data_IF_630588267882
#
_entry.id   IF_630588267882
#
_cell.length_a   1.000
_cell.length_b   1.000
_cell.length_c   1.000
_cell.angle_alpha   90.00
_cell.angle_beta   90.00
_cell.angle_gamma   90.00
#
_symmetry.space_group_name_H-M   'P 1'
#
loop_
_entity.id
_entity.type
_entity.pdbx_description
1 polymer ?
#
# COMPACT_ATOMS: atom_id res chain seq x y z
N UNK A 1 7.09 14.84 -4.03
CA UNK A 1 5.74 14.58 -3.95
C UNK A 1 5.06 13.65 -2.78
N UNK A 2 5.31 13.36 -1.65
CA UNK A 2 4.11 12.43 -0.91
C UNK A 2 2.96 11.64 -1.59
N UNK A 3 2.95 11.08 -2.38
CA UNK A 3 1.61 10.42 -2.79
C UNK A 3 0.79 9.90 -1.77
N UNK A 4 0.12 11.01 -0.76
CA UNK A 4 -1.01 10.29 -0.13
C UNK A 4 -1.53 9.11 -1.11
N UNK A 5 -2.63 7.58 0.08
CA UNK A 5 -3.50 6.59 -0.43
C UNK A 5 -4.74 7.56 -1.15
N UNK A 6 -4.75 8.46 -0.61
CA UNK A 6 -6.24 9.29 -0.87
C UNK A 6 -5.95 10.35 -1.92
N UNK A 7 -4.77 10.49 -2.26
CA UNK A 7 -4.13 11.58 -3.67
C UNK A 7 -4.76 10.28 -4.68
N UNK A 8 -4.24 9.63 -4.54
CA UNK A 8 -3.82 8.50 -6.00
C UNK A 8 -5.94 8.23 -5.92
N UNK A 9 -6.59 7.78 -5.24
CA UNK A 9 -7.83 7.35 -4.87
C UNK A 9 -8.80 8.24 -5.34
N UNK A 10 -8.62 10.04 -5.18
CA UNK A 10 -9.60 10.72 -5.23
C UNK A 10 -9.07 11.33 -6.74
N UNK A 11 -7.80 11.27 -7.63
CA UNK A 11 -7.19 11.32 -8.93
C UNK A 11 -7.96 10.39 -9.87
N UNK A 12 -7.86 8.94 -9.58
CA UNK A 12 -8.46 8.58 -9.87
C UNK A 12 -9.84 8.22 -10.10
N UNK A 13 -10.63 8.59 -9.15
CA UNK A 13 -12.02 8.95 -9.28
C UNK A 13 -12.57 10.29 -9.83
N UNK A 14 -11.54 10.98 -9.61
CA UNK A 14 -12.04 12.16 -10.18
C UNK A 14 -12.77 13.12 -9.19
N UNK A 15 -13.03 12.90 -8.22
CA UNK A 15 -13.57 13.33 -7.08
C UNK A 15 -13.27 13.25 -5.64
N UNK A 16 -13.32 14.13 -4.56
CA UNK A 16 -13.05 14.28 -3.13
C UNK A 16 -13.80 13.25 -2.44
N UNK A 17 -12.87 12.02 -2.27
CA UNK A 17 -13.40 11.06 -1.08
C UNK A 17 -13.70 11.03 0.36
N UNK A 18 -12.94 12.44 1.16
CA UNK A 18 -13.00 11.97 2.02
C UNK A 18 -14.73 12.15 3.10
N UNK A 19 -15.21 12.22 2.86
CA UNK A 19 -16.80 12.58 3.24
C UNK A 19 -17.10 10.89 2.91
N UNK A 20 -16.63 10.41 1.99
CA UNK A 20 -17.63 9.00 1.36
C UNK A 20 -16.59 8.25 1.76
N UNK A 21 -15.28 8.03 2.66
CA UNK A 21 -14.22 6.79 2.30
C UNK A 21 -13.58 7.60 3.88
N UNK A 22 -13.32 6.93 4.80
CA UNK A 22 -12.23 7.23 5.83
C UNK A 22 -10.80 6.59 5.80
N UNK A 23 -9.84 7.24 6.03
CA UNK A 23 -8.70 6.84 5.94
C UNK A 23 -8.48 5.50 6.02
N UNK A 24 -8.57 4.95 7.67
CA UNK A 24 -8.70 3.53 8.15
C UNK A 24 -9.19 2.63 7.00
N UNK A 25 -9.95 2.60 6.13
CA UNK A 25 -10.97 1.85 5.41
C UNK A 25 -9.87 2.09 4.10
N UNK A 26 -9.43 3.17 3.54
CA UNK A 26 -8.73 3.00 2.63
C UNK A 26 -7.12 2.41 2.68
N UNK A 27 -6.67 2.36 4.08
CA UNK A 27 -5.98 2.07 4.20
C UNK A 27 -6.14 0.40 4.53
N UNK A 28 -7.51 -0.44 4.66
CA UNK A 28 -7.32 -1.75 4.61
C UNK A 28 -7.64 -1.91 3.83
N UNK A 29 -8.29 -1.37 2.61
CA UNK A 29 -8.72 -1.77 0.96
C UNK A 29 -7.13 -1.55 0.09
N UNK A 30 -6.07 -0.75 0.53
CA UNK A 30 -4.76 -1.01 0.38
C UNK A 30 -4.14 -1.80 0.78
N UNK A 31 -3.94 -2.49 1.92
CA UNK A 31 -3.80 -3.81 2.35
C UNK A 31 -4.24 -5.25 1.72
N UNK A 32 -5.35 -5.08 1.70
CA UNK A 32 -5.97 -6.69 1.36
C UNK A 32 -5.73 -6.51 -0.77
N UNK A 33 -5.68 -5.29 -1.33
CA UNK A 33 -5.00 -5.25 -2.45
C UNK A 33 -3.35 -5.85 -2.67
N UNK A 34 -2.50 -5.45 -1.37
CA UNK A 34 -1.31 -5.95 -1.08
C UNK A 34 -1.21 -6.97 -1.09
N UNK A 35 -2.04 -7.28 0.23
CA UNK A 35 -1.75 -8.80 0.29
C UNK A 35 -1.93 -9.90 -1.08
N UNK A 36 -2.53 -9.63 -1.83
CA UNK A 36 -3.34 -10.44 -3.19
C UNK A 36 -1.86 -10.11 -3.89
N UNK A 37 -1.85 -9.04 -4.05
CA UNK A 37 -0.31 -8.82 -5.26
C UNK A 37 1.12 -9.61 -4.80
N UNK A 38 1.07 -8.90 -3.51
CA UNK A 38 2.23 -10.27 -3.16
C UNK A 38 2.18 -11.68 -3.26
N UNK A 39 1.29 -12.27 -3.39
CA UNK A 39 0.95 -13.90 -3.72
C UNK A 39 1.48 -14.20 -5.18
N UNK A 40 1.89 -13.05 -5.97
CA UNK A 40 1.92 -13.61 -7.83
C UNK A 40 3.26 -12.42 -7.95
N UNK A 41 2.84 -11.13 -7.23
CA UNK A 41 4.34 -10.53 -7.80
C UNK A 41 5.32 -10.01 -7.09
N UNK A 42 6.42 -10.03 -7.37
CA UNK A 42 7.81 -9.11 -6.24
C UNK A 42 6.83 -7.80 -6.42
N UNK A 43 6.99 -7.41 -5.47
CA UNK A 43 7.05 -5.54 -4.81
C UNK A 43 8.31 -5.51 -4.42
N UNK A 44 8.64 -4.18 -5.04
CA UNK A 44 10.07 -3.96 -4.82
C UNK A 44 10.66 -4.00 -4.01
N UNK A 45 11.64 -4.87 -3.34
CA UNK A 45 11.89 -5.17 -2.11
C UNK A 45 13.28 -3.98 -1.79
N UNK A 46 13.03 -3.04 -1.98
CA UNK A 46 14.09 -1.87 -1.66
C UNK A 46 13.25 -1.82 0.07
N UNK A 47 13.71 -2.46 1.33
CA UNK A 47 13.76 -2.23 2.33
C UNK A 47 13.41 -1.33 3.39
N UNK A 48 13.85 -0.04 2.29
CA UNK A 48 14.37 1.15 2.95
C UNK A 48 13.75 2.09 1.91
N UNK A 49 13.14 3.18 1.80
CA UNK A 49 12.85 4.32 1.07
C UNK A 49 13.66 5.68 1.67
N UNK A 50 14.39 6.44 0.34
CA UNK A 50 14.88 8.00 0.35
C UNK A 50 13.46 8.92 0.49
N UNK A 51 13.12 9.14 1.21
CA UNK A 51 12.13 10.77 1.23
C UNK A 51 12.95 11.90 1.49
N UNK A 52 12.43 12.76 -0.05
CA UNK A 52 12.90 13.93 0.06
C UNK A 52 11.99 15.08 0.28
N UNK A 53 12.40 15.89 1.60
CA UNK A 53 11.34 16.79 2.24
C UNK A 53 11.84 18.33 1.87
N UNK A 54 11.26 19.25 1.22
CA UNK A 54 11.18 20.45 0.85
C UNK A 54 10.49 21.51 1.83
N UNK A 55 11.31 22.69 1.59
CA UNK A 55 10.39 23.72 2.69
C UNK A 55 8.97 24.24 1.96
N UNK A 56 8.04 23.73 2.43
CA UNK A 56 6.51 23.71 2.00
C UNK A 56 6.07 22.77 1.73
N UNK A 57 6.70 21.72 1.91
CA UNK A 57 5.96 20.18 1.44
C UNK A 57 5.06 19.72 2.45
N UNK A 58 4.07 19.09 2.73
CA UNK A 58 3.32 18.30 3.49
C UNK A 58 3.94 16.63 3.98
N UNK A 59 4.15 17.17 5.64
CA UNK A 59 5.14 15.66 5.85
C UNK A 59 3.93 14.67 6.23
N UNK A 60 3.96 13.55 5.50
CA UNK A 60 2.98 12.21 6.58
C UNK A 60 3.19 12.21 7.80
N UNK A 61 2.35 11.89 8.72
CA UNK A 61 2.36 11.24 10.17
C UNK A 61 3.11 9.78 10.38
N UNK A 62 3.66 9.26 9.54
CA UNK A 62 4.61 8.12 9.67
C UNK A 62 5.80 8.76 9.83
N UNK A 63 6.30 9.83 9.42
CA UNK A 63 7.66 10.51 9.55
C UNK A 63 7.66 11.10 10.70
N UNK A 64 6.68 11.62 11.11
CA UNK A 64 7.03 12.74 12.20
C UNK A 64 7.98 11.99 13.05
N UNK A 65 8.00 11.18 13.93
CA UNK A 65 8.95 10.17 14.86
C UNK A 65 10.39 10.27 14.00
N UNK A 66 10.81 10.63 13.27
CA UNK A 66 12.24 10.05 12.82
C UNK A 66 12.72 11.51 13.20
N UNK A 67 14.20 11.22 13.23
CA UNK A 67 15.21 11.86 14.05
C UNK A 67 15.83 12.39 12.71
N UNK A 68 16.27 13.91 12.27
CA UNK A 68 16.47 14.59 11.59
C UNK A 68 17.38 15.87 11.82
N UNK A 69 17.98 16.47 10.98
CA UNK A 69 18.71 17.39 11.45
C UNK A 69 18.76 18.57 10.26
N UNK A 70 18.01 19.88 10.96
CA UNK A 70 17.62 20.46 10.16
C UNK A 70 18.19 22.21 10.53
N UNK A 71 18.80 22.90 9.89
CA UNK A 71 19.46 24.10 9.67
C UNK A 71 20.45 23.95 11.32
N UNK A 72 21.40 22.86 11.08
CA UNK A 72 21.85 22.41 11.99
C UNK A 72 21.31 21.92 13.71
N UNK A 73 20.20 22.15 13.62
CA UNK A 73 19.35 21.62 14.84
C UNK A 73 19.32 19.91 14.57
N UNK A 74 19.34 18.86 15.47
CA UNK A 74 18.81 17.78 15.69
C UNK A 74 17.76 17.74 16.67
N UNK A 75 16.77 16.85 15.98
CA UNK A 75 15.73 16.77 16.95
C UNK A 75 14.50 15.98 16.15
N UNK A 76 12.86 15.63 16.64
CA UNK A 76 11.64 14.69 15.94
C UNK A 76 11.59 15.78 14.51
N UNK A 77 11.08 14.94 13.43
CA UNK A 77 10.34 16.11 12.45
C UNK A 77 9.77 16.59 12.72
N UNK A 78 8.71 16.14 13.83
CA UNK A 78 7.78 16.87 14.15
C UNK A 78 8.06 18.12 14.85
N UNK A 79 8.89 18.42 15.07
CA UNK A 79 9.19 19.73 15.23
C UNK A 79 9.66 21.19 14.65
N UNK A 80 10.13 20.43 13.83
CA UNK A 80 10.25 21.73 12.27
C UNK A 80 8.89 21.31 11.43
N UNK A 81 7.70 21.06 11.89
CA UNK A 81 6.69 21.03 11.15
C UNK A 81 5.25 21.58 11.88
N UNK A 82 4.82 22.69 11.25
CA UNK A 82 3.77 23.28 11.80
C UNK A 82 2.52 21.81 12.21
N UNK A 83 2.06 22.74 13.24
CA UNK A 83 1.45 21.31 13.99
C UNK A 83 0.11 21.15 13.10
N UNK A 84 -0.41 22.39 12.70
CA UNK A 84 -1.98 22.11 12.07
C UNK A 84 -2.01 21.80 10.68
N UNK A 85 -0.71 22.18 9.68
CA UNK A 85 -1.09 22.07 8.06
C UNK A 85 0.10 21.16 7.92
N UNK A 86 0.86 21.01 8.72
CA UNK A 86 1.77 19.61 8.51
C UNK A 86 2.72 19.71 7.70
N UNK A 87 2.72 21.36 7.69
CA UNK A 87 4.16 22.12 6.78
C UNK A 87 5.62 21.76 6.88
N UNK A 88 6.40 21.23 6.23
CA UNK A 88 7.70 21.19 6.62
C UNK A 88 8.29 22.93 6.89
N UNK A 89 8.67 23.75 7.76
CA UNK A 89 9.20 24.97 7.60
C UNK A 89 10.89 24.89 7.89
N UNK A 90 11.71 23.79 7.63
CA UNK A 90 12.99 23.88 7.21
C UNK A 90 13.57 24.93 6.13
N UNK A 91 14.44 25.38 6.21
CA UNK A 91 15.10 25.95 4.81
C UNK A 91 16.05 25.14 3.97
N UNK A 92 16.77 24.23 4.62
CA UNK A 92 17.75 22.83 3.38
C UNK A 92 16.50 21.78 3.29
N UNK A 93 16.71 21.17 2.01
CA UNK A 93 15.92 20.11 1.66
C UNK A 93 16.79 19.35 2.59
N UNK A 94 16.14 17.70 3.25
CA UNK A 94 16.12 16.97 4.27
C UNK A 94 15.91 15.57 3.40
N UNK A 95 16.60 14.63 3.81
CA UNK A 95 16.54 13.45 3.82
C UNK A 95 15.65 12.38 4.84
N UNK A 96 15.16 12.04 4.20
CA UNK A 96 14.63 11.05 5.64
C UNK A 96 14.72 9.63 4.63
N UNK A 97 15.35 8.10 5.27
CA UNK A 97 15.76 7.08 5.43
C UNK A 97 14.33 6.51 6.09
N UNK A 98 13.51 5.82 5.65
CA UNK A 98 12.51 4.90 6.33
C UNK A 98 12.44 3.64 6.00
N UNK A 99 11.90 2.75 6.74
CA UNK A 99 11.72 1.45 6.44
C UNK A 99 10.60 0.98 6.13
N UNK A 100 10.19 0.18 4.71
CA UNK A 100 9.41 0.09 4.08
C UNK A 100 8.55 -1.09 4.65
N UNK A 101 7.08 -0.84 4.83
CA UNK A 101 6.31 -2.38 5.50
C UNK A 101 5.20 -2.08 4.74
N UNK A 102 4.02 -3.15 5.15
CA UNK A 102 3.27 -3.05 4.66
C UNK A 102 1.59 -1.42 4.59
N UNK A 103 2.29 -0.66 5.39
CA UNK A 103 1.26 0.19 5.89
C UNK A 103 2.17 1.47 5.35
N UNK A 104 3.18 1.35 5.08
CA UNK A 104 3.81 2.41 4.09
C UNK A 104 4.48 2.62 2.98
N UNK A 105 4.39 1.37 2.30
CA UNK A 105 5.14 0.69 1.28
C UNK A 105 4.46 1.56 -0.69
N UNK A 106 3.31 2.33 0.17
CA UNK A 106 2.72 2.94 -1.30
C UNK A 106 3.67 4.35 -1.36
N UNK A 107 4.14 4.99 -0.21
CA UNK A 107 5.62 5.80 -0.55
C UNK A 107 6.32 5.72 -1.52
N UNK A 108 6.50 4.79 -2.10
CA UNK A 108 7.98 4.30 -2.70
C UNK A 108 7.08 4.55 -4.27
N UNK A 109 5.68 5.05 -4.64
CA UNK A 109 4.81 4.61 -5.71
C UNK A 109 4.15 3.24 -5.48
N UNK A 110 3.12 3.07 -6.13
CA UNK A 110 2.15 1.70 -6.79
C UNK A 110 2.62 1.17 -7.76
N UNK A 111 2.95 0.03 -8.26
CA UNK A 111 2.50 -0.65 -9.22
C UNK A 111 1.34 -0.67 -9.87
N UNK A 112 1.20 -0.05 -11.12
CA UNK A 112 -0.14 -0.07 -11.80
C UNK A 112 -1.04 -1.08 -11.26
N UNK A 113 -0.87 -1.85 -11.57
CA UNK A 113 -1.91 -3.10 -11.41
C UNK A 113 -2.34 -3.43 -9.58
N UNK A 114 -1.25 -2.79 -8.82
CA UNK A 114 -1.75 -2.70 -7.36
C UNK A 114 -2.88 -1.81 -7.14
N UNK A 115 -2.07 -0.67 -7.91
CA UNK A 115 -3.21 0.63 -7.82
C UNK A 115 -4.75 0.03 -8.36
N UNK A 116 -4.68 0.06 -9.37
CA UNK A 116 -5.98 -0.31 -10.05
C UNK A 116 -6.73 -1.53 -8.69
N UNK A 117 -6.05 -2.48 -8.72
CA UNK A 117 -6.72 -3.42 -7.58
C UNK A 117 -7.53 -2.83 -6.64
N UNK A 118 -6.48 -1.97 -5.90
CA UNK A 118 -6.71 -0.82 -4.83
C UNK A 118 -8.20 0.02 -5.10
N UNK A 119 -8.04 0.88 -6.15
CA UNK A 119 -9.17 1.51 -6.27
C UNK A 119 -10.07 0.97 -6.55
N UNK A 120 -10.04 -0.20 -7.18
CA UNK A 120 -11.13 -1.10 -7.06
C UNK A 120 -11.85 -1.31 -5.78
N UNK A 121 -10.95 -2.17 -5.16
CA UNK A 121 -11.68 -2.10 -3.91
C UNK A 121 -12.42 -1.14 -3.10
N UNK A 122 -12.18 0.30 -3.32
CA UNK A 122 -12.12 1.26 -2.84
C UNK A 122 -13.49 1.66 -3.11
N UNK A 123 -13.86 1.46 -4.65
CA UNK A 123 -15.15 1.39 -6.13
C UNK A 123 -16.07 1.10 -4.72
N UNK A 124 -16.16 -0.65 -4.52
CA UNK A 124 -16.74 -1.68 -4.04
C UNK A 124 -17.57 -0.71 -2.50
N UNK A 125 -16.67 -0.31 -1.76
CA UNK A 125 -16.90 0.15 -0.39
C UNK A 125 -17.48 1.51 -0.91
N UNK A 126 -16.98 2.24 -1.38
CA UNK A 126 -17.78 3.56 -1.88
C UNK A 126 -19.26 3.47 -2.08
N UNK A 127 -19.41 2.55 -3.82
CA UNK A 127 -20.78 2.06 -3.85
C UNK A 127 -21.94 1.53 -3.27
N UNK A 128 -21.08 0.41 -2.38
CA UNK A 128 -22.41 -0.10 -1.12
C UNK A 128 -22.61 1.47 -0.03
N UNK A 129 -21.62 1.81 0.32
CA UNK A 129 -22.09 3.17 1.08
C UNK A 129 -23.13 4.35 0.04
N UNK A 130 -22.80 4.66 -0.90
CA UNK A 130 -23.65 5.33 -1.42
C UNK A 130 -25.46 4.98 -1.88
N UNK A 131 -24.68 3.37 -2.03
CA UNK A 131 -26.24 2.79 -2.20
C UNK A 131 -27.29 2.55 -0.54
N UNK A 132 -26.46 2.66 0.33
CA UNK A 132 -27.64 2.68 1.55
C UNK A 132 -27.31 3.76 2.11
N UNK A 133 -26.57 4.60 1.98
CA UNK A 133 -26.80 6.46 2.50
C UNK A 133 -27.73 7.15 1.86
N UNK A 134 -28.89 7.08 1.95
CA UNK A 134 -29.78 8.67 1.77
C UNK A 134 -28.92 9.93 2.25
N UNK A 135 -28.25 10.08 1.00
CA UNK A 135 -27.17 11.15 1.17
C UNK A 135 -27.73 12.37 0.26
N UNK A 136 -28.75 13.08 0.52
CA UNK A 136 -29.62 14.08 -0.20
C UNK A 136 -29.32 15.53 -0.72
N UNK A 137 -27.69 15.70 0.09
CA UNK A 137 -27.21 16.46 -0.66
C UNK A 137 -26.06 16.81 -1.52
N UNK A 138 -25.50 15.91 -2.33
CA UNK A 138 -24.58 15.81 -3.05
C UNK A 138 -24.66 16.48 -4.37
N UNK A 139 -24.15 17.18 -5.28
CA UNK A 139 -24.06 18.10 -5.97
C UNK A 139 -23.77 17.00 -7.43
N UNK A 140 -23.42 16.16 -7.08
CA UNK A 140 -23.25 15.00 -7.89
C UNK A 140 -24.21 13.49 -7.56
N UNK A 141 -25.18 12.96 -8.60
CA UNK A 141 -25.64 11.69 -8.56
C UNK A 141 -24.76 10.72 -8.91
N UNK A 142 -23.78 10.68 -8.08
CA UNK A 142 -22.77 9.42 -8.11
C UNK A 142 -23.56 8.13 -7.85
N UNK A 143 -23.68 7.32 -8.90
CA UNK A 143 -24.16 6.03 -9.05
C UNK A 143 -23.88 4.78 -8.10
N UNK A 144 -24.17 5.00 -6.77
CA UNK A 144 -23.49 3.78 -6.34
C UNK A 144 -23.78 2.47 -7.03
N UNK A 145 -24.53 2.47 -7.68
CA UNK A 145 -24.73 0.61 -8.40
C UNK A 145 -23.93 0.83 -9.51
N UNK A 146 -23.72 1.60 -10.17
CA UNK A 146 -22.66 1.77 -11.11
C UNK A 146 -20.76 1.31 -10.71
N UNK A 147 -20.82 2.52 -9.69
CA UNK A 147 -19.65 2.41 -8.80
C UNK A 147 -19.22 0.81 -7.79
N UNK A 148 -20.46 0.33 -7.67
CA UNK A 148 -20.45 -1.28 -6.69
C UNK A 148 -19.91 -2.20 -7.54
N UNK A 149 -20.85 -2.18 -9.08
CA UNK A 149 -20.32 -2.76 -10.25
C UNK A 149 -18.74 -3.01 -10.73
N UNK A 150 -18.45 -2.12 -11.26
CA UNK A 150 -17.34 -1.16 -11.57
C UNK A 150 -16.58 -1.88 -10.83
N UNK A 151 -16.51 -1.45 -9.43
CA UNK A 151 -15.52 -1.88 -8.77
C UNK A 151 -15.37 -3.65 -8.26
N UNK A 152 -16.73 -3.91 -8.25
CA UNK A 152 -16.68 -5.68 -8.09
C UNK A 152 -16.00 -6.55 -9.46
N UNK A 153 -15.96 -5.90 -10.63
CA UNK A 153 -15.83 -6.31 -11.68
C UNK A 153 -14.14 -6.20 -12.01
N UNK A 154 -13.53 -4.93 -11.72
CA UNK A 154 -12.50 -4.51 -11.46
C UNK A 154 -11.69 -5.42 -10.36
N UNK A 155 -12.28 -5.59 -9.31
CA UNK A 155 -11.37 -6.56 -7.96
C UNK A 155 -11.29 -8.13 -8.74
N UNK A 156 -12.04 -8.36 -9.20
CA UNK A 156 -12.34 -9.43 -10.36
C UNK A 156 -11.38 -9.66 -11.32
N UNK A 157 -11.26 -8.68 -12.10
CA UNK A 157 -10.39 -8.37 -13.35
C UNK A 157 -8.87 -8.45 -12.49
N UNK A 158 -7.99 -7.62 -12.23
CA UNK A 158 -6.97 -7.23 -11.65
C UNK A 158 -6.37 -8.07 -11.32
N UNK A 159 -7.66 -8.64 -9.65
CA UNK A 159 -6.90 -10.39 -9.54
C UNK A 159 -6.38 -11.52 -10.63
N UNK A 160 -7.40 -11.56 -11.27
CA UNK A 160 -7.24 -12.42 -12.73
C UNK A 160 -5.87 -12.35 -13.53
N UNK A 161 -5.38 -11.34 -13.84
CA UNK A 161 -4.73 -10.36 -14.18
C UNK A 161 -3.36 -10.15 -13.90
N UNK A 162 -3.12 -10.13 -12.33
CA UNK A 162 -2.18 -10.32 -11.78
C UNK A 162 -1.50 -11.74 -11.40
N UNK A 163 -2.86 -12.67 -11.14
CA UNK A 163 -2.61 -14.21 -10.97
C UNK A 163 -2.34 -14.76 -12.44
N UNK A 164 -2.25 -14.12 -13.57
CA UNK A 164 -1.84 -15.00 -14.58
C UNK A 164 -0.64 -14.26 -15.54
N UNK A 165 -0.46 -13.10 -14.99
CA UNK A 165 0.69 -12.61 -14.89
C UNK A 165 1.67 -12.54 -13.96
N UNK A 166 1.45 -13.46 -13.44
CA UNK A 166 3.08 -14.03 -11.74
C UNK A 166 3.88 -13.76 -12.57
N UNK A 167 5.22 -13.15 -11.68
CA UNK A 167 6.47 -13.69 -11.93
C UNK A 167 7.25 -15.16 -12.13
N UNK A 168 7.32 -15.07 -13.29
CA UNK A 168 8.11 -16.15 -13.46
C UNK A 168 9.37 -16.97 -12.76
N UNK A 169 9.44 -15.88 -11.65
CA UNK A 169 10.64 -16.68 -11.11
C UNK A 169 10.31 -17.36 -10.07
N UNK A 170 10.71 -18.83 -10.14
CA UNK A 170 9.82 -19.57 -8.67
C UNK A 170 11.09 -19.92 -7.84
N UNK A 171 12.07 -19.21 -7.58
CA UNK A 171 12.70 -18.70 -6.23
C UNK A 171 12.29 -17.84 -5.29
N UNK A 172 11.69 -16.54 -6.20
CA UNK A 172 11.59 -15.24 -5.68
C UNK A 172 9.68 -16.13 -5.29
N UNK A 173 8.86 -16.15 -5.69
CA UNK A 173 7.95 -16.85 -5.01
C UNK A 173 7.52 -17.57 -4.29
N UNK A 174 8.57 -18.69 -4.01
CA UNK A 174 9.24 -19.53 -3.23
C UNK A 174 9.47 -19.11 -1.69
N UNK A 175 10.33 -17.49 -1.57
CA UNK A 175 10.65 -16.95 -0.62
C UNK A 175 9.59 -15.97 -0.65
N UNK A 176 9.15 -15.29 -0.90
CA UNK A 176 7.61 -14.31 -0.72
C UNK A 176 6.49 -15.59 0.02
N UNK A 177 6.37 -16.47 -0.44
CA UNK A 177 5.42 -17.55 0.59
C UNK A 177 6.06 -18.00 1.86
N UNK A 178 7.57 -18.41 2.02
CA UNK A 178 8.24 -19.01 3.01
C UNK A 178 8.38 -17.31 4.17
N UNK A 179 8.25 -16.01 3.89
CA UNK A 179 8.05 -14.85 4.69
C UNK A 179 6.67 -15.00 5.24
N UNK A 180 6.24 -15.04 4.08
CA UNK A 180 4.67 -14.62 4.43
C UNK A 180 4.24 -15.75 5.77
N UNK A 181 4.54 -16.70 5.92
CA UNK A 181 3.96 -18.08 6.51
C UNK A 181 4.83 -18.52 7.61
N UNK A 182 6.60 -17.80 7.46
CA UNK A 182 7.11 -18.17 8.59
C UNK A 182 7.44 -16.96 9.18
N UNK A 183 7.61 -15.93 8.77
CA UNK A 183 8.31 -14.68 9.05
C UNK A 183 10.12 -14.48 9.43
N UNK A 184 10.52 -15.76 8.44
CA UNK A 184 11.62 -15.78 8.35
C UNK A 184 12.25 -15.42 6.68
N UNK A 185 13.05 -14.95 6.88
CA UNK A 185 13.86 -14.37 5.81
C UNK A 185 14.48 -15.91 4.85
N UNK A 186 14.19 -15.67 3.79
CA UNK A 186 14.26 -16.68 2.47
C UNK A 186 15.72 -17.34 2.47
N UNK A 187 16.97 -17.24 2.77
CA UNK A 187 18.00 -17.78 3.01
C UNK A 187 18.32 -18.93 3.46
N UNK A 188 17.40 -18.49 4.63
CA UNK A 188 17.24 -20.24 4.94
C UNK A 188 16.78 -21.07 5.12
N UNK A 189 16.06 -21.36 3.57
CA UNK A 189 15.72 -22.12 2.77
C UNK A 189 17.05 -23.06 1.60
N UNK A 190 17.68 -24.13 2.22
CA UNK A 190 18.61 -24.47 1.60
C UNK A 190 18.30 -24.89 0.43
N UNK A 191 18.66 -24.58 -0.68
CA UNK A 191 18.22 -25.56 -2.06
C UNK A 191 18.46 -27.10 -2.16
N UNK A 192 17.57 -27.75 -1.80
CA UNK A 192 17.25 -28.97 -1.96
C UNK A 192 16.79 -29.71 -1.04
N UNK A 193 16.50 -28.75 0.25
CA UNK A 193 15.77 -29.08 1.47
C UNK A 193 14.14 -29.78 1.05
N UNK A 194 14.09 -31.08 0.41
CA UNK A 194 12.83 -31.33 -0.15
C UNK A 194 12.50 -31.19 0.87
N UNK A 195 11.50 -30.78 1.60
CA UNK A 195 10.48 -30.70 2.86
C UNK A 195 9.66 -31.93 2.56
N UNK A 196 9.75 -33.15 3.19
CA UNK A 196 8.86 -34.36 3.36
C UNK A 196 8.35 -35.09 2.49
N UNK A 197 8.70 -34.79 0.99
CA UNK A 197 8.05 -35.39 -0.03
C UNK A 197 8.77 -36.97 -0.49
N UNK A 198 10.14 -36.86 0.06
CA UNK A 198 10.74 -38.23 0.16
C UNK A 198 10.42 -39.17 1.29
N UNK A 199 9.36 -38.92 2.19
CA UNK A 199 9.57 -39.77 3.52
C UNK A 199 8.12 -40.71 3.38
N UNK A 200 7.47 -40.87 2.45
CA UNK A 200 7.24 -42.36 2.30
C UNK A 200 7.79 -43.41 2.71
N UNK A 201 8.84 -43.39 2.74
CA UNK A 201 9.60 -45.10 3.20
C UNK A 201 9.95 -44.66 4.67
N UNK A 202 10.04 -43.90 5.42
CA UNK A 202 10.31 -43.78 6.56
C UNK A 202 9.20 -44.53 7.63
N UNK A 203 7.88 -45.26 6.99
CA UNK A 203 6.62 -45.40 8.02
C UNK A 203 6.42 -47.10 7.54
N UNK A 204 7.36 -47.47 6.48
CA UNK A 204 6.98 -49.03 6.40
C UNK A 204 8.00 -49.86 7.39
N UNK A 205 7.69 -49.50 8.80
CA UNK A 205 8.36 -51.32 9.40
C UNK A 205 7.31 -51.55 10.58
#
# INVERSE_FOLDING_TARGET
>A
MAVSLRDVLDEELNIETEELITDEVILRMYRKALHWYRKYRLFPRTNTYNYSIESGDYVPDILMDQIVTVDGKTGKLSEFVDTKTRIFNGTATIQVVIALNANNAYLAGLPEELENLFVAHCKVVIGQRLKFSKYPSQPFELDGDGMFNEGTEGVKYWKDFIMMNRDEDPENITDLRHEAYTGLPAPYFLPGMVIGGSKSGFWRR
#
